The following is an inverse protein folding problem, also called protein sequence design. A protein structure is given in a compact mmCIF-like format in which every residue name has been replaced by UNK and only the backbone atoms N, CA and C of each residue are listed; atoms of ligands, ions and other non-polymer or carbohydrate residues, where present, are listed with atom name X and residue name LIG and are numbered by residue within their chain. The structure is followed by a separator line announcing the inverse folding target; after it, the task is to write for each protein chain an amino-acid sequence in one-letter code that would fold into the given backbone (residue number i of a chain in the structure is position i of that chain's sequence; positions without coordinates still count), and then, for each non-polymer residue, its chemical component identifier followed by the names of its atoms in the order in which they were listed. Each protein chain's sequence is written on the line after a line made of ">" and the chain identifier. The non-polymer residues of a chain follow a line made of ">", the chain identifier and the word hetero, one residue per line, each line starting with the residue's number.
data_IF_372134044973
#
_entry.id   IF_372134044973
#
_cell.length_a   1.000
_cell.length_b   1.000
_cell.length_c   1.000
_cell.angle_alpha   90.00
_cell.angle_beta   90.00
_cell.angle_gamma   90.00
#
_symmetry.space_group_name_H-M   'P 1'
#
loop_
_entity.id
_entity.type
_entity.pdbx_description
1 polymer ?
#
# COMPACT_ATOMS: atom_id res chain seq x y z
N UNK A 1 6.92 -10.20 4.25
CA UNK A 1 5.55 -9.69 4.35
C UNK A 1 4.89 -8.89 4.28
N UNK A 2 5.74 -7.66 4.11
CA UNK A 2 5.05 -6.63 3.08
C UNK A 2 5.24 -6.92 1.50
N UNK A 3 6.31 -6.92 1.18
CA UNK A 3 6.55 -7.71 -0.62
C UNK A 3 5.24 -8.59 -1.11
N UNK A 4 5.14 -9.21 -0.19
CA UNK A 4 4.38 -10.49 -0.60
C UNK A 4 2.77 -9.82 -0.49
N UNK A 5 2.40 -8.93 0.58
CA UNK A 5 1.11 -8.46 0.70
C UNK A 5 1.10 -7.41 -0.50
N UNK A 6 2.14 -6.63 -0.96
CA UNK A 6 1.98 -5.76 -1.78
C UNK A 6 1.67 -6.65 -3.08
N UNK A 7 2.42 -7.57 -3.41
CA UNK A 7 2.67 -8.09 -5.01
C UNK A 7 0.91 -9.00 -5.26
N UNK A 8 0.59 -9.62 -3.73
CA UNK A 8 -0.95 -10.30 -3.82
C UNK A 8 -2.12 -9.21 -4.10
N UNK A 9 -1.84 -7.86 -3.44
CA UNK A 9 -2.75 -7.02 -3.65
C UNK A 9 -3.04 -6.19 -5.03
N UNK A 10 -1.72 -6.29 -5.60
CA UNK A 10 -1.62 -5.46 -6.63
C UNK A 10 -2.10 -6.11 -7.85
N UNK A 11 -1.60 -8.13 -7.84
CA UNK A 11 -2.40 -8.76 -8.66
C UNK A 11 -4.06 -8.54 -8.61
N UNK A 12 -4.49 -8.38 -7.52
CA UNK A 12 -6.41 -8.70 -6.77
C UNK A 12 -6.39 -7.34 -8.09
N UNK A 13 -5.99 -6.45 -7.59
CA UNK A 13 -6.18 -4.95 -8.06
C UNK A 13 -6.20 -4.97 -9.78
N UNK A 14 -6.03 -6.11 -10.40
CA UNK A 14 -5.54 -6.14 -11.98
C UNK A 14 -4.25 -5.35 -12.93
N UNK A 15 -3.41 -4.84 -11.78
CA UNK A 15 -2.11 -4.47 -11.99
C UNK A 15 -1.11 -4.92 -12.42
N UNK A 16 -0.01 -5.14 -13.62
CA UNK A 16 1.03 -5.28 -14.19
C UNK A 16 2.29 -4.65 -13.00
N UNK A 17 3.21 -5.36 -12.72
CA UNK A 17 4.46 -5.11 -12.21
C UNK A 17 5.13 -3.75 -13.11
N UNK A 18 4.57 -4.01 -14.20
CA UNK A 18 5.24 -2.81 -15.65
C UNK A 18 4.38 -1.78 -15.17
N UNK A 19 2.77 -1.89 -15.28
CA UNK A 19 2.16 -0.87 -15.54
C UNK A 19 2.22 0.01 -13.64
N UNK A 20 2.07 -0.68 -12.66
CA UNK A 20 2.51 -0.23 -11.37
C UNK A 20 3.84 0.43 -11.34
N UNK A 21 4.93 0.09 -11.89
CA UNK A 21 6.26 0.98 -12.03
C UNK A 21 5.71 2.37 -12.83
N UNK A 22 5.08 1.91 -13.74
CA UNK A 22 4.46 3.23 -14.75
C UNK A 22 4.14 4.61 -14.27
N UNK A 23 3.17 3.83 -13.44
CA UNK A 23 1.75 5.10 -12.69
C UNK A 23 3.01 5.22 -11.87
N UNK A 24 3.60 4.97 -10.58
CA UNK A 24 4.60 5.39 -9.64
C UNK A 24 5.55 6.09 -10.44
N UNK A 25 5.88 5.79 -11.41
CA UNK A 25 7.04 6.87 -12.08
C UNK A 25 8.42 6.05 -11.37
N UNK A 26 8.66 4.93 -11.63
CA UNK A 26 10.08 4.66 -11.26
C UNK A 26 10.46 3.34 -11.80
N UNK A 27 11.41 2.66 -11.76
CA UNK A 27 11.74 1.81 -12.75
C UNK A 27 11.45 0.38 -12.37
N UNK A 28 10.69 -0.77 -13.49
CA UNK A 28 10.45 -1.40 -12.50
C UNK A 28 11.03 -2.60 -11.90
N UNK A 29 12.42 -2.33 -11.83
CA UNK A 29 13.74 -3.45 -11.45
C UNK A 29 13.58 -2.44 -9.96
N UNK A 30 13.14 -1.11 -9.31
CA UNK A 30 12.97 -1.07 -8.08
C UNK A 30 11.68 -1.31 -7.45
N UNK A 31 10.60 -1.37 -8.32
CA UNK A 31 9.15 -1.68 -7.83
C UNK A 31 9.67 -3.33 -7.93
N UNK A 32 9.69 -4.09 -8.15
CA UNK A 32 10.07 -5.46 -7.77
C UNK A 32 10.88 -6.11 -6.59
N UNK A 33 11.62 -5.08 -6.24
CA UNK A 33 12.74 -5.18 -5.02
C UNK A 33 11.70 -4.63 -4.26
N UNK A 34 10.71 -4.04 -4.57
CA UNK A 34 9.79 -3.86 -3.12
C UNK A 34 8.67 -4.85 -2.67
N UNK A 35 8.52 -5.80 -3.72
CA UNK A 35 7.59 -7.33 -3.81
C UNK A 35 8.31 -8.10 -3.46
N UNK A 36 9.82 -8.30 -3.65
CA UNK A 36 10.65 -9.49 -3.61
C UNK A 36 10.94 -9.24 -1.93
N UNK A 37 10.73 -8.03 -0.96
CA UNK A 37 11.17 -7.74 -0.30
C UNK A 37 12.61 -7.20 0.14
N UNK A 38 13.58 -7.34 -1.24
CA UNK A 38 14.99 -6.65 -1.01
C UNK A 38 15.04 -5.23 -0.66
N UNK A 39 14.10 -4.51 -1.05
CA UNK A 39 14.11 -3.20 -0.04
C UNK A 39 13.05 -2.67 -0.14
N UNK A 40 12.61 -1.57 0.71
CA UNK A 40 11.43 -1.00 1.11
C UNK A 40 11.01 0.45 0.47
N UNK A 41 9.46 0.85 -0.07
CA UNK A 41 9.80 2.24 -0.71
C UNK A 41 10.03 3.03 0.89
N UNK A 42 10.21 4.79 -0.15
CA UNK A 42 10.01 5.87 1.43
C UNK A 42 8.98 6.15 1.35
N UNK A 43 8.43 6.79 2.96
CA UNK A 43 7.34 6.87 3.02
C UNK A 43 6.03 7.56 2.58
N UNK A 44 6.91 8.55 1.64
CA UNK A 44 5.90 8.92 0.23
C UNK A 44 5.84 7.85 -0.78
N UNK A 45 6.32 7.17 -1.24
CA UNK A 45 6.28 6.00 -2.11
C UNK A 45 5.02 5.02 -1.83
N UNK A 46 5.58 4.72 0.05
CA UNK A 46 4.51 3.91 0.31
C UNK A 46 2.93 4.42 0.26
N UNK A 47 2.90 6.03 0.74
CA UNK A 47 1.71 6.50 0.26
C UNK A 47 1.17 6.57 -0.94
N UNK A 48 1.65 6.94 -1.72
CA UNK A 48 1.34 7.15 -2.95
C UNK A 48 1.07 5.08 -3.69
N UNK A 49 1.80 4.16 -3.21
CA UNK A 49 1.10 3.01 -3.42
C UNK A 49 -0.04 2.11 -2.89
N UNK A 50 -0.35 2.89 -1.77
CA UNK A 50 -1.12 2.85 -0.72
C UNK A 50 -3.09 3.03 -2.07
N UNK A 51 -2.49 4.48 -2.39
CA UNK A 51 -3.71 5.03 -3.06
C UNK A 51 -3.66 4.61 -4.32
N UNK A 52 -2.46 4.03 -4.90
CA UNK A 52 -2.76 4.05 -6.02
C UNK A 52 -3.37 2.58 -6.10
N UNK A 53 -3.73 1.62 -5.38
CA UNK A 53 -3.80 0.39 -4.77
C UNK A 53 -5.27 0.67 -4.18
N UNK A 54 -5.75 2.01 -3.71
CA UNK A 54 -6.97 1.93 -2.97
C UNK A 54 -6.94 0.68 -1.67
N UNK A 55 -5.93 1.09 -0.90
CA UNK A 55 -6.27 0.54 0.46
C UNK A 55 -5.61 1.33 1.30
N UNK A 56 -5.39 1.04 2.59
CA UNK A 56 -4.67 1.89 3.85
C UNK A 56 -3.00 1.39 4.01
N UNK A 57 -2.70 2.50 3.98
CA UNK A 57 -0.97 1.68 4.28
C UNK A 57 -0.94 0.64 5.28
N UNK A 58 -1.70 0.90 6.59
CA UNK A 58 -1.62 -0.15 7.62
C UNK A 58 -2.04 -1.30 7.09
N UNK A 59 -3.10 -1.53 6.30
CA UNK A 59 -2.75 -2.88 5.58
C UNK A 59 -1.73 -3.53 4.50
N UNK A 60 -0.72 -2.45 3.87
CA UNK A 60 -0.05 -2.95 3.45
C UNK A 60 0.99 -3.31 4.27
N UNK A 61 1.19 -3.06 5.45
CA UNK A 61 2.10 -3.09 6.51
C UNK A 61 1.95 -4.24 7.35
N UNK A 62 0.88 -5.18 6.97
CA UNK A 62 0.37 -6.31 7.56
C UNK A 62 0.08 -6.00 9.27
N UNK A 63 -0.75 -4.46 9.36
CA UNK A 63 -1.27 -4.27 10.87
C UNK A 63 -2.48 -5.08 10.89
N UNK A 64 -3.13 -6.08 10.60
CA UNK A 64 -4.63 -6.09 10.15
C UNK A 64 -5.03 -6.51 11.99
N UNK A 65 -4.18 -7.03 12.55
CA UNK A 65 -4.15 -7.74 14.10
C UNK A 65 -4.56 -6.32 14.88
N UNK A 66 -3.42 -5.77 14.95
CA UNK A 66 -3.80 -4.28 15.29
C UNK A 66 -4.57 -3.18 14.83
N UNK A 67 -4.94 -3.34 14.14
CA UNK A 67 -6.61 -2.51 13.19
C UNK A 67 -8.14 -3.27 14.52
N UNK A 68 -8.06 -4.39 14.09
CA UNK A 68 -9.35 -5.26 14.71
C UNK A 68 -9.18 -5.39 15.70
N UNK A 69 -7.84 -5.34 16.93
CA UNK A 69 -8.05 -4.91 18.39
C UNK A 69 -8.23 -3.75 18.98
N UNK A 70 -8.45 -2.55 17.89
CA UNK A 70 -8.99 -1.62 18.39
C UNK A 70 -10.66 -1.41 17.63
N UNK A 71 -11.25 -2.33 17.38
CA UNK A 71 -12.61 -2.29 16.49
C UNK A 71 -12.07 -1.14 15.05
N UNK A 72 -11.58 -0.89 14.51
CA UNK A 72 -11.00 -0.27 13.51
C UNK A 72 -11.26 -1.21 12.31
N UNK A 73 -12.60 -1.16 11.42
CA UNK A 73 -12.08 -2.27 10.44
C UNK A 73 -11.68 -1.10 9.29
N UNK A 74 -11.05 -2.34 8.46
CA UNK A 74 -10.08 -1.73 7.77
C UNK A 74 -10.73 -1.23 6.35
N UNK A 75 -11.97 -1.48 6.19
CA UNK A 75 -13.06 -0.89 5.13
C UNK A 75 -14.14 0.03 5.71
N UNK A 76 -13.57 0.81 6.81
CA UNK A 76 -14.30 1.75 7.23
C UNK A 76 -13.27 2.70 7.92
N UNK A 77 -12.60 3.52 6.90
CA UNK A 77 -12.02 4.77 7.26
C UNK A 77 -13.17 5.31 8.74
N UNK A 78 -11.93 5.53 9.97
CA UNK A 78 -13.26 6.10 11.06
C UNK A 78 -13.45 7.16 11.12
N UNK A 79 -15.05 7.62 11.10
CA UNK A 79 -15.91 8.54 10.43
C UNK A 79 -15.07 9.79 11.70
N UNK A 80 -14.30 9.72 12.09
CA UNK A 80 -13.25 10.75 13.23
C UNK A 80 -12.12 11.08 12.88
N UNK A 81 -11.36 10.61 11.89
CA UNK A 81 -10.11 10.78 11.60
C UNK A 81 -9.97 12.16 11.15
N UNK A 82 -9.15 12.98 11.81
CA UNK A 82 -8.78 14.45 11.10
C UNK A 82 -8.17 14.15 9.63
N UNK A 83 -9.34 14.58 8.48
CA UNK A 83 -9.05 13.96 7.18
C UNK A 83 -7.51 15.15 6.96
N UNK A 84 -6.62 14.37 5.93
CA UNK A 84 -5.46 15.36 5.52
C UNK A 84 -6.08 17.11 5.36
N UNK A 85 -5.19 17.60 5.59
CA UNK A 85 -5.85 19.28 5.24
C UNK A 85 -5.50 19.51 3.89
N UNK A 86 -6.90 19.34 3.28
CA UNK A 86 -6.34 19.38 1.52
C UNK A 86 -5.89 20.53 1.64
N UNK A 87 -5.10 20.60 1.38
CA UNK A 87 -4.12 22.47 0.69
C UNK A 87 -4.99 22.47 -0.65
#
# INVERSE_FOLDING_TARGET
>A
MFGQRLNATRKSKGFTAKAMADELQIALRSYRMYESGDRFPSLDMLVKIADTLDVPTDYLLCRDSFMNSRGVSADGFPLNLPTRPTE
#
